data_IF_963644559664
#
_entry.id   IF_963644559664
#
_cell.length_a   1.000
_cell.length_b   1.000
_cell.length_c   1.000
_cell.angle_alpha   90.00
_cell.angle_beta   90.00
_cell.angle_gamma   90.00
#
_symmetry.space_group_name_H-M   'P 1'
#
loop_
_entity.id
_entity.type
_entity.pdbx_description
1 polymer ?
#
# COMPACT_ATOMS: atom_id res chain seq x y z
N UNK A 1 -15.52 43.67 5.15
CA UNK A 1 -14.71 42.76 5.51
C UNK A 1 -14.41 41.27 4.95
N UNK A 2 -13.74 40.71 4.33
CA UNK A 2 -13.88 39.04 3.53
C UNK A 2 -13.24 38.38 4.91
N UNK A 3 -13.73 37.52 5.02
CA UNK A 3 -13.29 36.55 5.86
C UNK A 3 -12.93 35.40 5.10
N UNK A 4 -11.21 35.11 5.02
CA UNK A 4 -10.43 34.17 4.61
C UNK A 4 -10.38 32.97 5.08
N UNK A 5 -11.37 31.88 4.69
CA UNK A 5 -11.32 30.60 4.86
C UNK A 5 -9.86 30.29 4.10
N UNK A 6 -8.58 30.14 5.63
CA UNK A 6 -7.47 29.41 4.83
C UNK A 6 -7.73 27.94 4.81
N UNK A 7 -8.37 27.09 4.36
CA UNK A 7 -8.01 25.45 3.66
C UNK A 7 -6.85 25.09 4.40
N UNK A 8 -6.18 24.76 5.01
CA UNK A 8 -5.24 24.12 5.32
C UNK A 8 -5.15 22.85 5.12
N UNK A 9 -4.89 22.12 3.78
CA UNK A 9 -4.31 21.11 3.33
C UNK A 9 -3.17 20.75 4.32
N UNK A 10 -3.39 19.75 5.11
CA UNK A 10 -2.32 18.49 5.31
C UNK A 10 -1.80 17.84 4.45
N UNK A 11 -0.84 18.32 3.85
CA UNK A 11 -0.31 17.15 2.49
C UNK A 11 0.53 16.13 4.04
N UNK A 12 -0.70 15.41 4.17
CA UNK A 12 -0.21 13.90 5.13
C UNK A 12 1.05 13.20 3.75
N UNK A 13 2.57 13.08 4.22
CA UNK A 13 3.46 12.68 3.18
C UNK A 13 2.65 10.53 3.81
N UNK A 14 2.62 10.42 2.70
CA UNK A 14 2.07 9.47 2.53
C UNK A 14 2.77 7.95 1.94
N UNK A 15 2.89 7.34 3.19
CA UNK A 15 4.19 6.12 2.80
C UNK A 15 3.26 5.06 2.57
N UNK A 16 3.74 4.41 1.33
CA UNK A 16 2.84 3.45 0.66
C UNK A 16 4.01 2.11 0.77
N UNK A 17 4.12 1.29 1.73
CA UNK A 17 4.90 -0.02 2.34
C UNK A 17 4.87 -0.64 1.59
N UNK A 18 5.67 -1.89 0.81
CA UNK A 18 5.69 -3.24 -0.05
C UNK A 18 5.37 -3.70 1.09
N UNK A 19 3.80 -4.46 0.39
CA UNK A 19 2.92 -5.79 0.91
C UNK A 19 3.62 -7.05 0.13
N UNK A 20 4.34 -7.91 1.36
CA UNK A 20 5.04 -9.16 0.70
C UNK A 20 3.64 -10.29 1.07
N UNK A 21 4.17 -11.52 0.21
CA UNK A 21 3.39 -12.29 0.08
C UNK A 21 3.69 -12.95 1.67
N UNK A 22 4.59 -13.19 2.00
CA UNK A 22 4.50 -13.55 3.56
C UNK A 22 3.97 -12.89 4.89
N UNK A 23 3.37 -11.74 4.24
CA UNK A 23 2.90 -11.02 5.66
C UNK A 23 1.31 -11.29 5.42
N UNK A 24 0.61 -12.13 4.16
CA UNK A 24 -0.88 -12.23 3.74
C UNK A 24 -1.19 -13.77 4.44
N UNK A 25 -2.15 -13.48 4.79
CA UNK A 25 -2.69 -14.82 5.51
C UNK A 25 -2.91 -15.79 4.60
N UNK A 26 -3.01 -17.05 4.69
CA UNK A 26 -3.30 -18.12 3.23
C UNK A 26 -4.42 -18.09 3.21
N UNK A 27 -5.18 -17.82 4.06
CA UNK A 27 -6.91 -17.13 3.84
C UNK A 27 -7.14 -16.17 2.68
N UNK A 28 -6.00 -15.34 2.84
CA UNK A 28 -6.14 -14.13 2.16
C UNK A 28 -5.06 -13.83 1.00
N UNK A 29 -4.44 -14.82 0.62
CA UNK A 29 -3.93 -15.29 -0.65
C UNK A 29 -4.42 -14.54 -1.85
N UNK A 30 -5.83 -14.85 -2.08
CA UNK A 30 -6.38 -15.18 -3.41
C UNK A 30 -6.92 -12.86 -3.44
N UNK A 31 -7.16 -13.08 -2.42
CA UNK A 31 -7.61 -11.64 -2.61
C UNK A 31 -6.52 -10.26 -2.32
N UNK A 32 -5.28 -10.95 -2.13
CA UNK A 32 -4.05 -9.73 -1.68
C UNK A 32 -3.57 -10.00 -2.93
N UNK A 33 -3.25 -11.28 -3.79
CA UNK A 33 -2.49 -11.05 -4.56
C UNK A 33 -2.15 -9.53 -5.78
N UNK A 34 -3.69 -9.06 -6.43
CA UNK A 34 -2.70 -8.29 -7.07
C UNK A 34 -2.67 -6.66 -6.34
N UNK A 35 -2.36 -6.61 -5.55
CA UNK A 35 -1.84 -5.50 -4.25
C UNK A 35 -0.15 -6.16 -4.30
N UNK A 36 -0.36 -6.99 -3.80
CA UNK A 36 1.35 -7.53 -3.65
C UNK A 36 2.09 -7.82 -4.59
N UNK A 37 1.28 -8.32 -6.20
CA UNK A 37 1.77 -8.10 -7.02
C UNK A 37 2.75 -6.61 -7.54
N UNK A 38 1.21 -5.39 -7.36
CA UNK A 38 1.33 -3.73 -7.45
C UNK A 38 2.60 -3.64 -6.96
N UNK A 39 2.39 -3.37 -5.23
CA UNK A 39 4.19 -3.48 -4.61
C UNK A 39 4.71 -3.39 -5.25
N UNK A 40 5.21 -5.04 -5.43
CA UNK A 40 6.26 -5.37 -5.27
C UNK A 40 6.99 -4.98 -6.85
N UNK A 41 6.07 -4.10 -7.61
CA UNK A 41 6.58 -4.13 -8.88
C UNK A 41 6.96 -2.80 -8.52
N UNK A 42 6.42 -1.80 -8.13
CA UNK A 42 6.53 -0.28 -7.44
C UNK A 42 7.18 -0.43 -7.15
N UNK A 43 7.61 -0.81 -5.90
CA UNK A 43 9.32 -1.07 -5.15
C UNK A 43 10.32 -0.49 -6.11
N UNK A 44 11.40 0.20 -5.13
CA UNK A 44 12.27 1.03 -6.35
C UNK A 44 13.42 0.21 -5.41
N UNK A 45 13.61 -0.12 -4.36
CA UNK A 45 14.66 -0.79 -3.50
C UNK A 45 14.41 -2.03 -2.49
N UNK A 46 14.35 -3.11 -3.30
CA UNK A 46 13.81 -4.52 -2.60
C UNK A 46 14.37 -5.14 -1.50
N UNK A 47 16.08 -4.80 -1.54
CA UNK A 47 16.76 -4.91 -0.62
C UNK A 47 16.92 -4.05 0.84
N UNK A 48 16.38 -3.53 0.58
CA UNK A 48 16.30 -2.55 1.91
C UNK A 48 14.62 -3.43 3.03
N UNK A 49 15.30 -4.68 3.58
CA UNK A 49 14.33 -4.58 4.57
C UNK A 49 14.50 -4.02 5.49
N UNK A 50 13.07 -3.77 6.07
CA UNK A 50 12.58 -2.55 7.48
C UNK A 50 13.68 -3.48 9.09
N UNK A 51 13.82 -4.82 9.05
CA UNK A 51 14.76 -5.56 10.15
C UNK A 51 16.60 -4.72 10.02
N UNK A 52 16.77 -4.07 9.38
CA UNK A 52 17.53 -3.03 9.72
C UNK A 52 18.08 -1.94 10.29
N UNK A 53 16.59 -1.44 10.52
CA UNK A 53 16.58 0.17 10.91
C UNK A 53 16.69 0.05 12.74
N UNK A 54 17.92 -0.56 12.75
CA UNK A 54 18.60 -0.45 14.32
C UNK A 54 18.98 1.00 14.07
N UNK A 55 18.24 2.00 15.12
CA UNK A 55 18.99 3.20 15.30
C UNK A 55 19.97 3.57 14.85
N UNK A 56 21.07 4.05 13.75
CA UNK A 56 22.26 4.91 14.31
C UNK A 56 21.77 6.33 13.78
N UNK A 57 21.35 6.76 14.64
CA UNK A 57 21.18 8.43 14.26
C UNK A 57 22.72 9.74 13.81
N UNK A 58 23.16 9.21 12.74
CA UNK A 58 23.64 9.93 12.27
C UNK A 58 23.91 10.23 10.77
N UNK A 59 22.94 10.07 10.24
CA UNK A 59 22.51 10.30 8.73
C UNK A 59 21.80 11.54 8.42
N UNK A 60 22.25 12.54 8.00
CA UNK A 60 20.89 13.97 6.85
C UNK A 60 20.52 12.54 5.92
N UNK A 61 19.06 12.75 6.17
CA UNK A 61 17.92 12.56 4.89
C UNK A 61 18.23 11.73 3.73
N UNK A 62 17.94 10.55 3.93
CA UNK A 62 18.16 9.59 2.54
C UNK A 62 17.37 8.35 2.44
N UNK A 63 16.36 8.29 3.83
CA UNK A 63 15.99 6.69 3.54
C UNK A 63 13.92 6.97 3.15
N UNK A 64 13.92 8.49 2.88
CA UNK A 64 12.72 8.74 2.62
C UNK A 64 12.31 9.28 1.27
N UNK A 65 13.40 9.37 0.45
CA UNK A 65 13.40 9.44 -0.64
C UNK A 65 12.23 8.74 -1.93
N UNK A 66 12.42 7.15 -2.06
CA UNK A 66 11.70 6.85 -2.20
C UNK A 66 10.04 6.04 -1.90
N UNK A 67 9.80 6.33 -1.51
CA UNK A 67 8.18 5.84 -0.63
C UNK A 67 7.15 6.71 -1.22
N UNK A 68 7.38 7.88 -1.13
CA UNK A 68 6.73 9.08 -2.54
C UNK A 68 6.67 8.43 -3.66
N UNK A 69 7.48 7.84 -4.25
CA UNK A 69 7.63 7.73 -5.77
C UNK A 69 6.52 6.18 -5.96
N UNK A 70 7.14 5.47 -4.92
CA UNK A 70 6.48 4.21 -4.83
C UNK A 70 4.76 4.23 -4.49
N UNK A 71 4.46 4.94 -3.66
CA UNK A 71 3.28 5.43 -3.35
C UNK A 71 2.45 6.17 -4.82
N UNK A 72 3.19 6.92 -5.48
CA UNK A 72 2.19 7.46 -6.50
C UNK A 72 2.37 7.05 -7.26
N UNK A 73 2.74 5.19 -7.63
CA UNK A 73 3.01 4.13 -8.58
C UNK A 73 1.90 3.40 -8.29
N UNK A 74 1.57 3.06 -6.81
CA UNK A 74 0.75 2.17 -6.34
C UNK A 74 -0.77 2.88 -6.54
N UNK A 75 -0.68 4.01 -6.00
CA UNK A 75 -1.85 5.24 -6.00
C UNK A 75 -2.85 5.27 -7.06
N UNK A 76 -1.57 5.50 -8.70
CA UNK A 76 -2.03 5.96 -9.81
C UNK A 76 -2.14 4.79 -10.46
N UNK A 77 -2.13 3.50 -10.24
CA UNK A 77 -2.63 2.07 -10.94
C UNK A 77 -3.75 2.28 -11.26
N UNK A 78 -3.86 1.91 -13.04
CA UNK A 78 -5.60 1.67 -13.41
C UNK A 78 -6.01 0.70 -13.62
N UNK A 79 -4.52 -0.18 -13.63
CA UNK A 79 -4.66 -1.43 -14.55
C UNK A 79 -6.35 -2.72 -13.70
N UNK A 80 -6.39 -2.68 -12.33
CA UNK A 80 -7.36 -2.33 -11.92
C UNK A 80 -8.04 -1.87 -10.50
N UNK A 81 -9.06 -1.57 -9.87
CA UNK A 81 -9.90 -0.98 -9.04
C UNK A 81 -9.13 -1.17 -7.62
N UNK A 82 -7.81 -0.45 -7.77
CA UNK A 82 -6.43 -0.96 -6.18
C UNK A 82 -7.56 -0.42 -5.44
N UNK A 83 -8.39 0.59 -4.89
CA UNK A 83 -8.67 0.78 -3.70
C UNK A 83 -9.78 0.06 -3.60
N UNK A 84 -10.61 -0.81 -4.53
CA UNK A 84 -11.58 -1.65 -3.90
C UNK A 84 -11.22 -2.94 -3.20
N UNK A 85 -9.90 -3.26 -4.27
CA UNK A 85 -9.11 -4.67 -4.22
C UNK A 85 -8.32 -4.39 -2.63
N UNK A 86 -7.35 -3.34 -2.40
CA UNK A 86 -6.54 -2.82 -1.16
C UNK A 86 -7.60 -3.45 -0.02
N UNK A 87 -9.09 -2.74 -0.23
CA UNK A 87 -9.86 -2.52 1.02
C UNK A 87 -10.20 -3.82 1.48
N UNK A 88 -10.63 -4.75 0.40
CA UNK A 88 -11.16 -5.99 0.43
C UNK A 88 -9.99 -6.82 1.42
N UNK A 89 -8.56 -6.63 0.72
CA UNK A 89 -7.51 -7.41 1.31
C UNK A 89 -7.25 -6.83 2.96
N UNK A 90 -7.07 -6.02 3.23
CA UNK A 90 -7.05 -4.88 4.03
C UNK A 90 -8.13 -6.05 5.29
N UNK A 91 -9.26 -6.01 4.77
CA UNK A 91 -10.27 -6.35 5.58
C UNK A 91 -10.44 -8.11 6.24
N UNK A 92 -9.89 -8.43 5.06
CA UNK A 92 -9.61 -10.22 5.06
C UNK A 92 -8.47 -10.42 5.70
N UNK A 93 -7.32 -9.72 5.94
CA UNK A 93 -6.29 -9.68 6.77
C UNK A 93 -6.45 -9.19 8.18
N UNK A 94 -7.27 -8.14 8.56
CA UNK A 94 -7.64 -7.91 9.94
C UNK A 94 -8.75 -9.49 10.37
N UNK A 95 -9.44 -9.86 9.46
CA UNK A 95 -10.74 -10.94 10.07
C UNK A 95 -9.33 -12.10 10.30
N UNK A 96 -8.05 -12.68 9.57
CA UNK A 96 -7.45 -13.76 9.66
C UNK A 96 -6.04 -13.50 9.61
N UNK A 97 -5.50 -12.75 10.31
CA UNK A 97 -4.20 -12.92 10.24
C UNK A 97 -3.99 -12.19 12.12
N UNK A 98 -2.76 -12.12 12.01
CA UNK A 98 -2.19 -12.09 13.39
C UNK A 98 -2.05 -10.86 13.73
N UNK A 99 -2.51 -10.12 13.19
CA UNK A 99 -2.25 -8.23 13.81
C UNK A 99 -0.44 -7.87 13.31
N UNK A 100 0.17 -8.86 12.65
CA UNK A 100 1.64 -8.09 12.33
C UNK A 100 1.82 -7.31 11.62
N UNK A 101 1.60 -7.05 10.16
CA UNK A 101 1.49 -6.29 8.86
C UNK A 101 0.20 -5.16 9.03
N UNK A 102 0.87 -4.28 8.97
CA UNK A 102 0.15 -3.14 8.67
C UNK A 102 0.51 -2.46 7.90
N UNK A 103 0.96 -3.04 6.43
CA UNK A 103 1.64 -2.35 5.64
C UNK A 103 0.24 -2.27 4.68
N UNK A 104 -0.63 -3.13 4.04
CA UNK A 104 -1.72 -2.91 3.54
C UNK A 104 -2.47 -1.70 4.43
N UNK A 105 -2.63 -1.37 5.44
CA UNK A 105 -3.22 -0.31 6.37
C UNK A 105 -2.37 0.74 5.86
N UNK A 106 -1.05 0.96 5.54
CA UNK A 106 -0.15 1.96 5.38
C UNK A 106 -0.76 2.74 3.99
N UNK A 107 -0.78 1.19 3.22
CA UNK A 107 -0.91 1.83 1.26
C UNK A 107 -2.77 2.48 1.61
N UNK A 108 -3.89 1.89 1.96
CA UNK A 108 -4.87 2.57 2.77
C UNK A 108 -4.93 3.80 3.19
N UNK A 109 -3.78 4.18 4.06
CA UNK A 109 -3.69 5.48 4.21
C UNK A 109 -2.96 6.18 3.56
N UNK A 110 -1.80 5.99 2.80
CA UNK A 110 -1.26 7.04 2.04
C UNK A 110 -2.09 7.12 0.45
N UNK A 111 -2.72 6.17 0.36
CA UNK A 111 -3.80 6.59 -1.47
C UNK A 111 -4.94 7.19 -0.82
N UNK A 112 -5.41 7.29 0.55
CA UNK A 112 -6.82 7.87 1.07
C UNK A 112 -7.65 6.94 0.36
N UNK A 113 -7.34 5.79 0.59
CA UNK A 113 -8.85 4.65 0.07
C UNK A 113 -9.46 4.69 1.57
N UNK A 114 -10.60 4.47 0.94
CA UNK A 114 -11.90 4.00 1.96
C UNK A 114 -11.94 2.48 2.41
N UNK A 115 -12.23 2.13 3.88
CA UNK A 115 -12.08 0.45 4.03
C UNK A 115 -13.87 -0.12 3.50
N UNK A 116 -13.67 -1.12 3.18
CA UNK A 116 -14.62 -1.83 3.21
C UNK A 116 -14.59 -3.38 3.97
N UNK A 117 -15.42 -4.12 4.00
CA UNK A 117 -15.79 -5.58 4.69
C UNK A 117 -15.47 -6.53 3.74
N UNK A 118 -14.79 -7.79 3.65
CA UNK A 118 -14.21 -8.43 3.39
C UNK A 118 -15.38 -9.42 3.38
N UNK A 119 -15.80 -9.98 1.72
CA UNK A 119 -16.61 -11.08 0.95
C UNK A 119 -15.95 -11.82 0.30
N UNK A 120 -16.32 -13.11 0.63
CA UNK A 120 -15.67 -14.32 -0.25
C UNK A 120 -15.92 -13.92 -1.58
N UNK A 121 -17.26 -13.50 -1.81
CA UNK A 121 -17.56 -13.95 -3.67
C UNK A 121 -16.58 -12.66 -4.02
N UNK A 122 -15.90 -11.78 -3.28
CA UNK A 122 -15.08 -10.49 -4.13
C UNK A 122 -13.61 -11.59 -4.62
N UNK A 123 -13.28 -12.61 -4.08
CA UNK A 123 -12.01 -13.11 -5.08
C UNK A 123 -12.40 -13.87 -6.61
N UNK A 124 -13.75 -13.93 -7.02
CA UNK A 124 -13.85 -14.18 -8.36
C UNK A 124 -13.34 -13.26 -9.08
N UNK A 125 -14.08 -11.74 -8.57
CA UNK A 125 -13.30 -10.11 -9.21
C UNK A 125 -12.20 -10.30 -9.77
N UNK A 126 -11.25 -11.26 -8.43
CA UNK A 126 -9.52 -10.76 -8.65
C UNK A 126 -9.52 -11.93 -9.40
N UNK A 127 -9.60 -12.93 -9.80
CA UNK A 127 -9.26 -14.16 -10.77
C UNK A 127 -9.36 -13.26 -12.20
N UNK A 128 -9.50 -12.20 -12.55
CA UNK A 128 -9.58 -11.90 -14.08
C UNK A 128 -8.54 -10.77 -14.05
N UNK A 129 -8.11 -10.03 -13.03
CA UNK A 129 -7.27 -8.90 -12.83
C UNK A 129 -5.80 -9.14 -13.43
N UNK A 130 -5.60 -8.43 -14.49
CA UNK A 130 -4.07 -8.43 -14.85
C UNK A 130 -3.38 -7.15 -14.68
N UNK A 131 -2.54 -7.27 -13.44
CA UNK A 131 -1.47 -6.42 -13.02
C UNK A 131 -0.70 -5.76 -13.86
N UNK A 132 -0.82 -4.11 -14.54
CA UNK A 132 -0.32 -3.54 -15.27
C UNK A 132 0.61 -2.16 -14.35
N UNK A 133 1.61 -2.60 -14.31
CA UNK A 133 2.76 -1.29 -13.51
C UNK A 133 4.12 -1.42 -14.25
N UNK A 134 4.71 -0.48 -14.04
CA UNK A 134 6.37 -0.31 -14.29
C UNK A 134 6.60 -0.02 -13.30
N UNK A 135 7.52 0.11 -13.02
CA UNK A 135 8.44 0.06 -11.59
C UNK A 135 9.30 1.64 -12.18
N UNK A 136 8.98 2.37 -10.77
CA UNK A 136 9.47 3.74 -11.02
C UNK A 136 11.05 4.14 -11.04
N UNK A 137 11.62 5.16 -11.79
CA UNK A 137 13.09 5.01 -11.53
C UNK A 137 13.23 6.41 -10.13
N UNK A 138 13.94 6.55 -9.53
CA UNK A 138 14.20 7.12 -8.22
C UNK A 138 14.78 8.68 -8.78
#
# INVERSE_FOLDING_TARGET
SILLLQSIFFVSTSFAEELRAADVPNACTTICQPIVQLTNTCDIDPDKSEDNAAENSNDNDGAESDEPIEAQCICSNKSFNVASIAALCASCIQLNGNRTTDDVNKIMSACSFSSTSYAPSATALVAQITVSATKPTA
#
